data_IF_867205291362
#
_entry.id   IF_867205291362
#
_cell.length_a   1.000
_cell.length_b   1.000
_cell.length_c   1.000
_cell.angle_alpha   90.00
_cell.angle_beta   90.00
_cell.angle_gamma   90.00
#
_symmetry.space_group_name_H-M   'P 1'
#
loop_
_entity.id
_entity.type
_entity.pdbx_description
1 polymer ?
#
# COMPACT_ATOMS: atom_id res chain seq x y z
N UNK A 1 -18.43 40.54 13.50
CA UNK A 1 -18.76 40.25 12.74
C UNK A 1 -17.70 40.18 11.44
N UNK A 2 -17.11 38.70 11.56
CA UNK A 2 -16.17 38.25 11.05
C UNK A 2 -16.66 37.12 9.79
N UNK A 3 -16.45 37.77 8.19
CA UNK A 3 -16.95 37.26 6.98
C UNK A 3 -15.98 35.73 7.17
N UNK A 4 -17.50 34.91 7.23
CA UNK A 4 -16.99 33.39 6.71
C UNK A 4 -16.59 33.18 5.81
N UNK A 5 -15.49 32.94 4.91
CA UNK A 5 -14.61 32.75 3.92
C UNK A 5 -15.48 31.05 3.39
N UNK A 6 -16.55 31.85 2.57
CA UNK A 6 -16.98 30.56 2.12
C UNK A 6 -16.20 29.44 0.92
N UNK A 7 -15.41 28.51 1.96
CA UNK A 7 -14.50 27.79 0.88
C UNK A 7 -15.44 26.83 -0.19
N UNK A 8 -15.20 27.24 -1.22
CA UNK A 8 -15.79 26.92 -2.63
C UNK A 8 -15.54 25.16 -2.39
N UNK A 9 -16.59 24.77 -2.38
CA UNK A 9 -16.22 23.25 -2.00
C UNK A 9 -16.07 22.89 -3.57
N UNK A 10 -14.89 21.63 -3.33
CA UNK A 10 -14.06 21.67 -4.96
C UNK A 10 -14.34 20.87 -5.52
N UNK A 11 -14.40 21.02 -7.19
CA UNK A 11 -15.03 20.54 -8.06
C UNK A 11 -15.27 19.15 -8.23
N UNK A 12 -14.81 17.70 -7.45
CA UNK A 12 -15.28 16.48 -7.23
C UNK A 12 -16.48 16.11 -6.85
N UNK A 13 -16.50 17.38 -6.02
CA UNK A 13 -18.50 17.30 -4.75
C UNK A 13 -19.62 17.41 -6.07
N UNK A 14 -19.26 18.18 -6.96
CA UNK A 14 -20.15 18.69 -7.86
C UNK A 14 -20.53 17.88 -9.21
N UNK A 15 -19.02 16.98 -9.34
CA UNK A 15 -19.65 15.67 -10.59
C UNK A 15 -20.60 15.03 -10.93
N UNK A 16 -21.39 15.42 -11.82
CA UNK A 16 -22.82 14.48 -11.80
C UNK A 16 -22.15 12.88 -11.83
N UNK A 17 -22.99 11.93 -11.12
CA UNK A 17 -23.23 10.49 -11.20
C UNK A 17 -22.66 9.84 -12.31
N UNK A 18 -23.15 10.51 -13.59
CA UNK A 18 -23.23 10.12 -15.11
C UNK A 18 -21.70 10.52 -15.74
N UNK A 19 -20.89 11.54 -14.98
CA UNK A 19 -20.18 11.68 -15.45
C UNK A 19 -18.99 10.90 -14.84
N UNK A 20 -19.32 10.90 -13.81
CA UNK A 20 -18.22 10.28 -12.86
C UNK A 20 -18.24 8.25 -13.40
N UNK A 21 -19.43 7.57 -13.84
CA UNK A 21 -19.38 6.46 -14.41
C UNK A 21 -18.90 6.78 -15.25
N UNK A 22 -19.24 7.64 -16.24
CA UNK A 22 -18.20 7.60 -17.64
C UNK A 22 -17.18 7.74 -17.83
N UNK A 23 -16.49 8.30 -17.10
CA UNK A 23 -15.00 8.31 -16.89
C UNK A 23 -14.41 7.44 -16.44
N UNK A 24 -15.09 6.39 -15.87
CA UNK A 24 -14.79 4.67 -14.95
C UNK A 24 -15.19 3.82 -16.17
N UNK A 25 -16.07 4.35 -16.82
CA UNK A 25 -15.95 2.96 -17.96
C UNK A 25 -15.16 3.29 -18.61
N UNK A 26 -14.71 4.61 -19.10
CA UNK A 26 -13.63 5.14 -19.93
C UNK A 26 -12.40 4.06 -20.06
N UNK A 27 -11.83 4.62 -18.60
CA UNK A 27 -10.60 3.83 -18.11
C UNK A 27 -10.69 2.24 -18.13
N UNK A 28 -12.17 1.54 -17.63
CA UNK A 28 -12.01 0.17 -17.42
C UNK A 28 -12.30 0.16 -19.16
N UNK A 29 -12.45 0.21 -20.20
CA UNK A 29 -12.85 -0.03 -21.52
C UNK A 29 -11.38 -0.08 -22.14
N UNK A 30 -10.75 1.35 -22.00
CA UNK A 30 -9.34 1.48 -22.38
C UNK A 30 -8.54 0.27 -22.07
N UNK A 31 -8.22 0.03 -20.51
CA UNK A 31 -7.74 -1.06 -20.02
C UNK A 31 -8.30 -2.80 -20.57
N UNK A 32 -9.29 -3.04 -20.50
CA UNK A 32 -9.42 -3.86 -21.40
C UNK A 32 -9.32 -4.20 -22.76
N UNK A 33 -9.37 -2.90 -23.40
CA UNK A 33 -8.23 -2.77 -24.72
C UNK A 33 -7.32 -3.24 -24.54
N UNK A 34 -6.37 -2.50 -23.81
CA UNK A 34 -5.44 -2.28 -23.79
C UNK A 34 -4.50 -3.91 -23.56
N UNK A 35 -5.10 -4.57 -22.45
CA UNK A 35 -5.54 -6.16 -21.92
C UNK A 35 -5.31 -7.31 -23.23
N UNK A 36 -6.25 -7.05 -23.86
CA UNK A 36 -6.57 -7.67 -25.11
C UNK A 36 -5.61 -7.55 -26.44
N UNK A 37 -5.15 -6.42 -26.40
CA UNK A 37 -4.16 -5.87 -27.11
C UNK A 37 -2.55 -5.57 -27.19
N UNK A 38 -2.46 -6.19 -25.43
CA UNK A 38 -0.66 -6.40 -25.27
C UNK A 38 -0.69 -8.09 -25.39
N UNK A 39 0.71 -8.10 -26.05
CA UNK A 39 1.06 -10.15 -26.45
C UNK A 39 2.13 -10.18 -25.89
N UNK A 40 2.24 -10.86 -24.84
CA UNK A 40 3.48 -11.18 -24.44
C UNK A 40 4.36 -12.64 -25.48
N UNK A 41 5.10 -11.74 -26.00
CA UNK A 41 5.70 -13.16 -26.87
C UNK A 41 7.09 -14.08 -26.41
N UNK A 42 6.61 -14.08 -24.74
CA UNK A 42 7.40 -15.09 -23.73
C UNK A 42 6.74 -15.71 -23.03
N UNK A 43 4.90 -15.63 -23.24
CA UNK A 43 4.56 -16.56 -22.13
C UNK A 43 3.44 -17.69 -23.41
N UNK A 44 3.39 -18.36 -23.09
CA UNK A 44 2.74 -19.24 -23.34
C UNK A 44 1.39 -19.34 -23.41
N UNK A 45 1.22 -19.54 -25.22
CA UNK A 45 0.15 -18.46 -25.76
C UNK A 45 -1.46 -19.02 -25.02
N UNK A 46 -1.26 -19.83 -24.83
CA UNK A 46 -2.76 -20.60 -23.97
C UNK A 46 -2.88 -20.06 -22.59
N UNK A 47 -2.06 -19.90 -21.61
CA UNK A 47 -1.68 -19.61 -20.55
C UNK A 47 -2.20 -17.84 -20.43
N UNK A 48 -1.74 -17.38 -21.62
CA UNK A 48 -1.66 -16.01 -22.00
C UNK A 48 -3.27 -15.89 -21.92
N UNK A 49 -3.65 -16.38 -22.95
CA UNK A 49 -5.01 -16.22 -23.22
C UNK A 49 -5.77 -16.26 -22.27
N UNK A 50 -6.16 -17.31 -21.26
CA UNK A 50 -6.53 -17.35 -20.08
C UNK A 50 -6.92 -16.70 -19.38
N UNK A 51 -5.16 -15.54 -18.97
CA UNK A 51 -4.93 -14.52 -18.16
C UNK A 51 -6.09 -13.47 -19.07
N UNK A 52 -5.94 -13.09 -19.84
CA UNK A 52 -6.50 -11.99 -20.38
C UNK A 52 -7.95 -12.43 -20.79
N UNK A 53 -8.93 -13.52 -20.67
CA UNK A 53 -9.84 -13.50 -20.30
C UNK A 53 -10.59 -13.45 -18.66
N UNK A 54 -9.74 -13.98 -18.15
CA UNK A 54 -9.69 -13.92 -16.49
C UNK A 54 -9.70 -12.08 -15.69
N UNK A 55 -9.19 -11.77 -16.81
CA UNK A 55 -8.95 -10.04 -16.49
C UNK A 55 -9.54 -9.33 -16.52
N UNK A 56 -10.24 -9.61 -18.60
CA UNK A 56 -11.90 -8.95 -18.71
C UNK A 56 -13.24 -9.75 -18.26
N UNK A 57 -13.17 -10.40 -17.66
CA UNK A 57 -14.55 -11.04 -16.68
C UNK A 57 -14.45 -10.10 -15.21
N UNK A 58 -13.05 -9.92 -14.53
CA UNK A 58 -13.03 -9.07 -13.66
C UNK A 58 -13.05 -7.44 -13.86
N UNK A 59 -12.73 -7.01 -14.71
CA UNK A 59 -12.92 -5.74 -14.92
C UNK A 59 -14.55 -5.49 -14.98
N UNK A 60 -14.96 -6.46 -16.16
CA UNK A 60 -16.44 -6.59 -16.08
C UNK A 60 -17.93 -6.44 -14.95
N UNK A 61 -16.94 -7.73 -14.03
CA UNK A 61 -17.54 -7.58 -12.69
C UNK A 61 -17.22 -6.52 -11.51
N UNK A 62 -16.27 -5.48 -11.51
CA UNK A 62 -15.83 -4.98 -10.84
C UNK A 62 -16.49 -3.19 -11.78
N UNK A 63 -17.27 -3.68 -12.86
CA UNK A 63 -18.02 -1.94 -13.53
C UNK A 63 -19.49 -2.22 -12.75
N UNK A 64 -19.93 -3.52 -12.80
CA UNK A 64 -21.41 -4.05 -12.42
C UNK A 64 -21.22 -3.47 -10.93
N UNK A 65 -19.80 -3.74 -9.95
CA UNK A 65 -19.98 -3.28 -8.57
C UNK A 65 -19.75 -1.54 -8.67
N UNK A 66 -19.25 -1.20 -8.77
CA UNK A 66 -19.32 0.13 -9.07
C UNK A 66 -19.98 0.69 -9.36
N UNK A 67 -21.17 0.44 -10.42
CA UNK A 67 -22.11 1.37 -10.91
C UNK A 67 -23.47 0.75 -9.79
N UNK A 68 -23.77 -0.33 -9.08
CA UNK A 68 -24.83 -0.30 -8.18
C UNK A 68 -24.37 -0.08 -6.89
N UNK A 69 -23.45 0.74 -6.78
CA UNK A 69 -22.60 0.99 -5.17
C UNK A 69 -22.03 2.23 -5.15
N UNK A 70 -22.22 3.03 -6.64
CA UNK A 70 -21.53 4.36 -6.69
C UNK A 70 -21.67 5.29 -5.75
N UNK A 71 -22.56 5.83 -5.13
CA UNK A 71 -23.65 6.44 -4.58
C UNK A 71 -22.78 6.14 -2.64
N UNK A 72 -22.38 5.12 -2.71
CA UNK A 72 -21.63 4.41 -1.37
C UNK A 72 -20.23 4.63 -1.47
N UNK A 73 -19.73 4.28 -2.43
CA UNK A 73 -17.82 4.34 -2.60
C UNK A 73 -17.56 5.76 -3.45
N UNK A 74 -18.36 6.94 -3.22
CA UNK A 74 -17.99 7.78 -3.75
C UNK A 74 -17.73 8.38 -2.23
N UNK A 75 -18.43 8.02 -1.26
CA UNK A 75 -18.12 8.78 -0.39
C UNK A 75 -17.23 9.34 -0.03
N UNK A 76 -16.45 8.64 0.38
CA UNK A 76 -15.06 8.45 1.19
C UNK A 76 -14.19 8.79 0.34
N UNK A 77 -13.89 8.55 -0.71
CA UNK A 77 -12.83 9.70 -1.87
C UNK A 77 -13.48 10.86 -1.98
N UNK A 78 -14.75 11.62 -1.99
CA UNK A 78 -14.68 12.80 -1.51
C UNK A 78 -14.39 13.56 -0.61
N UNK A 79 -15.01 12.69 0.62
CA UNK A 79 -15.10 13.36 2.10
C UNK A 79 -13.14 13.49 2.51
N UNK A 80 -12.22 12.53 1.42
CA UNK A 80 -11.19 12.21 2.09
C UNK A 80 -10.20 14.04 1.62
N UNK A 81 -10.57 14.38 -0.18
CA UNK A 81 -10.26 15.39 -1.14
C UNK A 81 -10.72 16.33 -0.28
N UNK A 82 -11.89 16.65 -0.08
CA UNK A 82 -12.34 17.75 0.72
C UNK A 82 -11.48 18.08 2.42
N UNK A 83 -11.25 17.06 2.61
CA UNK A 83 -10.75 17.24 4.04
C UNK A 83 -9.30 17.47 3.76
N UNK A 84 -8.54 17.54 2.72
CA UNK A 84 -6.85 17.27 2.76
C UNK A 84 -6.26 18.30 3.31
N UNK A 85 -6.86 19.43 3.19
CA UNK A 85 -5.58 20.71 4.11
C UNK A 85 -5.80 20.26 5.67
N UNK A 86 -6.72 19.37 6.26
CA UNK A 86 -7.01 18.81 7.67
C UNK A 86 -6.28 17.74 8.11
N UNK A 87 -6.79 16.77 7.24
CA UNK A 87 -5.38 15.72 6.58
C UNK A 87 -3.93 15.66 6.88
N UNK A 88 -3.63 16.75 5.65
CA UNK A 88 -2.18 17.44 6.11
C UNK A 88 -2.08 17.60 7.25
N UNK A 89 -2.51 18.55 7.86
CA UNK A 89 -2.23 19.57 9.35
C UNK A 89 -1.93 18.59 10.60
N UNK A 90 -3.06 17.43 10.39
CA UNK A 90 -3.03 16.34 11.34
C UNK A 90 -2.20 15.36 11.24
N UNK A 91 -1.52 15.14 9.84
CA UNK A 91 -0.45 14.32 9.86
C UNK A 91 0.80 14.69 9.78
N UNK A 92 1.13 15.56 10.12
CA UNK A 92 2.23 16.26 10.71
C UNK A 92 2.31 16.56 11.97
N UNK A 93 1.44 17.03 12.52
CA UNK A 93 0.89 16.84 14.36
C UNK A 93 1.36 15.20 14.47
N UNK A 94 0.13 14.75 13.92
CA UNK A 94 0.12 13.47 14.75
C UNK A 94 2.15 12.51 14.86
N UNK A 95 2.58 12.84 13.53
CA UNK A 95 4.06 12.47 13.88
C UNK A 95 5.22 13.62 14.17
N UNK A 96 4.84 14.46 14.79
CA UNK A 96 5.45 15.51 15.27
C UNK A 96 5.42 15.17 16.68
N UNK A 97 3.91 14.69 17.38
CA UNK A 97 3.68 14.08 18.73
C UNK A 97 3.96 12.80 19.10
N UNK A 98 4.37 11.95 18.21
CA UNK A 98 4.68 10.60 18.56
C UNK A 98 6.13 10.31 18.94
N UNK A 99 7.08 11.72 18.86
CA UNK A 99 8.64 11.94 19.08
C UNK A 99 8.50 13.06 20.35
N UNK A 100 7.46 13.53 20.65
CA UNK A 100 7.78 14.86 21.60
C UNK A 100 7.55 14.28 22.81
N UNK A 101 8.59 15.01 23.72
CA UNK A 101 9.10 14.63 24.91
C UNK A 101 9.89 13.29 25.16
N UNK A 102 10.32 12.66 24.12
CA UNK A 102 11.28 11.66 24.14
C UNK A 102 12.80 12.05 24.18
N UNK A 103 13.68 11.73 25.00
CA UNK A 103 15.20 12.68 25.02
C UNK A 103 15.79 12.49 23.64
N UNK A 104 15.53 11.26 22.88
CA UNK A 104 15.72 11.11 21.67
C UNK A 104 15.48 11.37 20.87
N UNK A 105 13.83 11.67 20.57
CA UNK A 105 13.27 12.01 20.02
C UNK A 105 12.74 11.30 18.55
N UNK A 106 12.99 11.96 17.33
CA UNK A 106 12.40 11.11 15.90
C UNK A 106 13.82 10.10 15.66
N UNK A 107 14.75 10.16 16.85
CA UNK A 107 15.76 9.04 16.32
C UNK A 107 15.14 7.59 16.47
N UNK A 108 14.42 7.22 17.47
CA UNK A 108 13.92 6.22 17.71
C UNK A 108 12.78 5.50 16.56
N UNK A 109 12.30 6.42 16.11
CA UNK A 109 11.38 6.12 14.59
C UNK A 109 12.74 5.02 14.05
N UNK A 110 13.84 5.45 14.00
CA UNK A 110 15.14 4.77 13.45
C UNK A 110 15.87 3.75 13.35
N UNK A 111 15.95 3.54 15.30
CA UNK A 111 16.43 2.50 15.63
C UNK A 111 16.18 1.44 15.15
N UNK A 112 14.15 1.17 15.23
CA UNK A 112 14.07 -0.07 15.00
C UNK A 112 14.34 -0.66 14.21
N UNK A 113 14.13 -0.28 12.76
CA UNK A 113 14.42 -0.67 11.32
C UNK A 113 15.89 -1.10 11.28
N UNK A 114 16.78 0.07 11.39
CA UNK A 114 18.70 0.07 11.48
C UNK A 114 18.32 -0.87 12.28
N UNK A 115 18.64 -1.64 13.49
CA UNK A 115 18.76 -2.68 14.08
C UNK A 115 18.24 -3.68 14.17
N UNK A 116 17.22 -3.63 12.92
CA UNK A 116 16.84 -5.10 11.99
C UNK A 116 17.68 -5.20 11.01
N UNK A 117 17.84 -4.51 10.22
CA UNK A 117 18.58 -4.48 9.46
C UNK A 117 19.75 -4.81 9.42
N UNK A 118 20.35 -4.54 10.53
CA UNK A 118 21.63 -4.57 10.83
C UNK A 118 22.27 -6.04 11.32
N UNK A 119 20.78 -6.59 11.78
CA UNK A 119 20.81 -8.25 12.80
C UNK A 119 20.54 -9.40 11.71
N UNK A 120 19.62 -8.37 10.29
CA UNK A 120 19.67 -9.47 9.56
C UNK A 120 20.62 -9.51 8.94
N UNK A 121 21.30 -8.79 8.63
CA UNK A 121 23.21 -8.38 7.85
C UNK A 121 23.97 -9.91 8.69
N UNK A 122 24.19 -9.03 9.97
CA UNK A 122 24.81 -9.82 10.44
C UNK A 122 24.87 -11.39 10.73
N UNK A 123 23.49 -11.50 10.63
CA UNK A 123 23.13 -13.37 11.06
C UNK A 123 23.44 -13.69 9.65
N UNK A 124 22.86 -13.38 8.40
CA UNK A 124 22.73 -14.06 7.32
C UNK A 124 24.06 -13.62 6.46
N UNK A 125 24.55 -12.51 5.96
CA UNK A 125 25.54 -12.28 5.62
C UNK A 125 26.69 -12.78 6.61
N UNK A 126 27.23 -12.25 7.65
CA UNK A 126 28.53 -12.20 8.52
C UNK A 126 28.42 -14.20 8.93
N UNK A 127 27.23 -14.48 9.26
CA UNK A 127 27.38 -15.64 10.38
C UNK A 127 26.94 -16.48 9.18
N UNK A 128 26.07 -16.95 8.44
CA UNK A 128 25.55 -17.65 7.52
C UNK A 128 26.62 -17.97 6.07
N UNK A 129 27.17 -16.86 5.63
CA UNK A 129 27.79 -16.54 4.53
C UNK A 129 26.98 -16.35 3.88
N UNK A 130 25.91 -16.27 3.37
CA UNK A 130 24.91 -16.28 2.73
C UNK A 130 25.79 -15.26 0.82
N UNK A 131 25.40 -16.40 -0.21
CA UNK A 131 25.77 -15.48 -1.18
C UNK A 131 24.94 -14.73 -1.87
N UNK A 132 25.36 -14.06 -2.66
CA UNK A 132 24.62 -12.87 -3.66
C UNK A 132 23.38 -14.25 -3.76
N UNK A 133 22.06 -12.87 -3.81
CA UNK A 133 21.28 -13.49 -4.28
C UNK A 133 20.77 -13.40 -5.91
N UNK A 134 20.94 -13.96 -6.56
CA UNK A 134 20.77 -14.46 -8.22
C UNK A 134 19.21 -13.29 -8.64
N UNK A 135 19.31 -12.43 -8.88
CA UNK A 135 18.12 -11.63 -9.82
C UNK A 135 18.73 -11.81 -11.21
N UNK A 136 18.11 -13.20 -11.99
CA UNK A 136 18.28 -12.81 -13.29
C UNK A 136 20.10 -13.57 -13.69
N UNK A 137 20.73 -12.86 -14.50
CA UNK A 137 21.85 -12.85 -14.58
C UNK A 137 22.63 -12.30 -13.84
N UNK A 138 22.31 -11.47 -12.74
CA UNK A 138 22.70 -10.43 -12.12
C UNK A 138 23.21 -11.15 -10.47
N UNK A 139 24.34 -11.16 -9.87
CA UNK A 139 24.75 -11.51 -8.28
C UNK A 139 24.33 -10.16 -7.70
N UNK A 140 23.44 -10.07 -6.46
CA UNK A 140 22.89 -9.13 -5.85
C UNK A 140 23.86 -9.56 -4.35
N UNK A 141 24.14 -8.24 -3.98
CA UNK A 141 24.42 -8.30 -2.44
C UNK A 141 23.41 -8.60 -1.25
N UNK A 142 23.24 -9.44 -0.32
CA UNK A 142 22.36 -9.77 0.34
C UNK A 142 21.86 -8.59 0.89
N UNK A 143 22.44 -7.75 1.46
CA UNK A 143 22.07 -6.85 1.79
C UNK A 143 21.27 -6.09 1.21
N UNK A 144 21.72 -5.46 -0.16
CA UNK A 144 20.61 -4.67 -1.07
C UNK A 144 19.33 -5.69 -1.18
N UNK A 145 19.20 -6.68 -1.70
CA UNK A 145 18.28 -7.66 -1.42
C UNK A 145 16.96 -7.22 -0.37
N UNK A 146 17.83 -7.55 0.98
CA UNK A 146 17.50 -7.64 1.90
C UNK A 146 16.85 -6.13 1.77
N UNK A 147 17.24 -4.96 2.21
CA UNK A 147 16.89 -3.79 2.04
C UNK A 147 15.82 -3.03 1.08
N UNK A 148 15.66 -3.48 -0.07
CA UNK A 148 14.78 -3.24 -1.30
C UNK A 148 13.88 -4.18 -0.25
N UNK A 149 13.42 -5.48 0.06
CA UNK A 149 12.72 -5.80 0.42
C UNK A 149 11.95 -5.51 2.10
N UNK A 150 12.74 -5.20 2.62
CA UNK A 150 12.25 -4.50 4.18
C UNK A 150 11.51 -3.16 4.21
N UNK A 151 12.45 -2.61 2.89
CA UNK A 151 11.97 -0.99 3.37
C UNK A 151 10.27 -0.71 2.99
N UNK A 152 9.52 -1.07 1.96
CA UNK A 152 8.24 -1.51 1.73
C UNK A 152 7.54 -2.08 2.58
N UNK A 153 8.30 -3.57 3.21
CA UNK A 153 7.36 -3.93 4.58
C UNK A 153 6.91 -3.36 6.22
N UNK A 154 8.32 -2.59 6.12
CA UNK A 154 8.41 -1.30 7.09
C UNK A 154 7.22 -0.61 7.15
N UNK A 155 7.08 0.28 5.95
CA UNK A 155 5.73 1.10 5.38
C UNK A 155 4.37 0.59 5.70
N UNK A 156 4.41 -1.05 5.21
CA UNK A 156 3.37 -1.47 5.25
C UNK A 156 2.83 -1.87 6.81
N UNK A 157 3.62 -2.55 6.93
CA UNK A 157 3.40 -2.82 8.99
C UNK A 157 3.42 -1.61 10.16
N UNK A 158 4.01 -0.87 9.70
CA UNK A 158 3.80 0.77 10.41
C UNK A 158 2.36 1.05 9.99
N UNK A 159 2.07 1.35 9.03
CA UNK A 159 1.22 2.01 8.51
C UNK A 159 -0.70 1.49 8.53
N UNK A 160 -0.23 -0.17 8.45
CA UNK A 160 -1.36 -0.97 8.75
C UNK A 160 -1.72 -1.05 10.27
N UNK A 161 -0.74 -1.00 11.39
CA UNK A 161 -1.08 -1.30 12.27
C UNK A 161 -1.62 0.18 12.83
N UNK A 162 -0.94 1.27 13.16
CA UNK A 162 -1.53 2.53 12.92
C UNK A 162 -2.57 3.18 12.61
N UNK A 163 -2.96 2.57 11.32
CA UNK A 163 -4.29 2.92 10.56
C UNK A 163 -5.07 1.98 11.04
N UNK A 164 -5.26 0.76 11.54
CA UNK A 164 -6.28 -0.03 12.07
C UNK A 164 -6.57 0.58 13.55
N UNK A 165 -5.51 1.35 14.56
CA UNK A 165 -5.84 1.93 16.18
C UNK A 165 -6.39 3.26 15.85
N UNK A 166 -6.36 3.63 14.40
CA UNK A 166 -6.70 5.38 14.69
C UNK A 166 -7.85 5.62 15.16
N UNK A 167 -9.16 5.17 14.71
CA UNK A 167 -10.13 5.25 15.74
C UNK A 167 -9.94 5.57 17.11
N UNK A 168 -9.51 4.50 17.98
CA UNK A 168 -9.08 4.06 19.07
C UNK A 168 -8.82 5.73 19.35
N UNK A 169 -7.54 6.09 18.92
CA UNK A 169 -6.63 7.04 19.18
C UNK A 169 -7.17 8.35 19.29
N UNK A 170 -8.02 8.12 18.48
CA UNK A 170 -8.73 9.75 17.82
C UNK A 170 -10.01 9.58 18.31
N UNK A 171 -10.46 8.70 19.40
CA UNK A 171 -11.81 8.75 19.88
C UNK A 171 -12.64 10.23 20.16
N UNK A 172 -11.58 11.01 21.23
CA UNK A 172 -12.21 12.01 21.39
C UNK A 172 -12.43 13.03 19.99
N UNK A 173 -12.21 12.80 19.03
CA UNK A 173 -12.53 13.62 17.97
C UNK A 173 -13.78 12.88 17.32
N UNK A 174 -13.92 11.49 17.39
CA UNK A 174 -15.25 10.32 16.89
C UNK A 174 -16.48 10.75 17.73
N UNK A 175 -16.63 11.46 18.68
CA UNK A 175 -17.65 11.98 19.93
C UNK A 175 -18.32 13.21 18.78
N UNK A 176 -17.37 14.01 18.28
CA UNK A 176 -17.84 15.44 18.36
C UNK A 176 -18.73 15.46 16.89
N UNK A 177 -20.18 15.93 16.71
CA UNK A 177 -20.86 15.44 16.05
C UNK A 177 -20.56 15.74 14.40
N UNK A 178 -19.64 16.86 14.42
CA UNK A 178 -19.36 17.76 13.08
C UNK A 178 -18.00 17.19 12.55
N UNK A 179 -17.58 15.98 12.86
CA UNK A 179 -15.66 15.60 12.83
C UNK A 179 -16.03 14.51 11.83
N UNK A 180 -15.63 14.87 10.82
CA UNK A 180 -15.21 14.25 9.64
C UNK A 180 -14.13 12.50 9.58
N UNK A 181 -14.65 11.50 11.01
CA UNK A 181 -14.20 10.23 11.44
C UNK A 181 -13.53 9.16 10.18
N UNK A 182 -13.88 9.85 8.78
CA UNK A 182 -13.66 9.28 7.74
C UNK A 182 -12.32 9.46 7.67
N UNK A 183 -11.34 10.45 7.97
CA UNK A 183 -9.88 10.72 7.78
C UNK A 183 -9.39 10.42 8.54
N UNK A 184 -9.46 10.23 10.05
CA UNK A 184 -8.64 9.25 10.71
C UNK A 184 -7.53 8.85 10.24
N UNK A 185 -7.46 7.22 9.06
CA UNK A 185 -6.79 6.33 8.85
C UNK A 185 -5.90 6.61 8.18
N UNK A 186 -6.20 7.48 7.24
CA UNK A 186 -5.58 8.43 6.51
C UNK A 186 -4.45 9.35 6.75
N UNK A 187 -4.71 10.26 8.23
CA UNK A 187 -3.80 10.78 8.93
C UNK A 187 -2.59 9.56 9.44
N UNK A 188 -2.78 8.64 9.78
CA UNK A 188 -1.66 8.08 10.40
C UNK A 188 -1.00 7.35 9.31
N UNK A 189 -1.60 6.48 8.06
CA UNK A 189 -1.03 6.19 6.93
C UNK A 189 0.26 7.44 5.96
N UNK A 190 -0.27 8.83 6.08
CA UNK A 190 0.29 9.64 5.27
C UNK A 190 1.54 9.94 6.69
N UNK A 191 1.54 10.31 7.80
CA UNK A 191 2.25 10.29 8.98
C UNK A 191 3.87 8.78 8.68
N UNK A 192 3.24 7.67 8.71
CA UNK A 192 4.20 6.83 8.64
C UNK A 192 5.09 6.39 7.19
N UNK A 193 4.11 7.50 5.96
CA UNK A 193 5.13 7.72 4.80
C UNK A 193 6.13 8.58 4.89
N UNK A 194 6.01 9.72 6.02
CA UNK A 194 7.25 10.17 6.13
C UNK A 194 8.78 9.25 6.70
N UNK A 195 8.40 8.27 7.38
CA UNK A 195 9.31 7.13 7.55
C UNK A 195 10.27 6.44 6.49
N UNK A 196 9.14 6.32 5.76
CA UNK A 196 9.06 5.12 4.20
C UNK A 196 10.04 6.24 3.80
N UNK A 197 9.28 7.70 3.49
CA UNK A 197 10.30 8.89 2.65
C UNK A 197 12.08 8.45 3.02
N UNK A 198 12.28 8.45 4.54
CA UNK A 198 13.67 8.37 4.75
C UNK A 198 14.53 7.07 4.29
N UNK A 199 13.72 5.83 4.76
CA UNK A 199 14.29 4.41 4.47
C UNK A 199 14.44 4.60 3.03
N UNK A 200 13.76 5.08 2.13
CA UNK A 200 13.62 4.57 0.92
C UNK A 200 15.36 5.36 0.46
N UNK A 201 15.25 6.75 1.10
CA UNK A 201 16.47 7.27 0.51
C UNK A 201 17.97 6.42 1.29
N UNK A 202 17.70 5.58 2.37
CA UNK A 202 18.82 5.17 3.20
C UNK A 202 18.89 3.55 2.28
N UNK A 203 17.89 3.41 1.38
CA UNK A 203 17.90 2.35 0.70
C UNK A 203 18.59 2.71 -0.42
N UNK A 204 18.34 3.73 -1.35
CA UNK A 204 19.32 4.17 -2.32
C UNK A 204 20.49 4.65 -1.72
N UNK A 205 21.02 4.90 -0.40
CA UNK A 205 22.31 5.23 -0.50
C UNK A 205 22.94 3.96 -0.56
N UNK A 206 22.62 3.22 0.41
CA UNK A 206 22.90 1.35 0.62
C UNK A 206 23.29 1.21 -1.07
N UNK A 207 22.48 1.27 -1.70
CA UNK A 207 22.48 0.48 -3.10
C UNK A 207 23.93 1.57 -3.85
N UNK A 208 23.79 2.77 -3.92
CA UNK A 208 25.33 3.70 -4.43
C UNK A 208 26.37 2.80 -3.45
N UNK A 209 26.20 2.58 -2.26
CA UNK A 209 27.68 2.37 -1.84
C UNK A 209 27.72 0.64 -2.31
N UNK A 210 26.91 -0.31 -2.91
CA UNK A 210 27.46 -1.54 -3.27
C UNK A 210 27.28 -1.05 -5.00
N UNK A 211 27.92 -0.12 -5.79
CA UNK A 211 27.74 -0.15 -6.50
C UNK A 211 26.46 -0.25 -8.05
N UNK A 212 25.34 -0.27 -7.18
CA UNK A 212 23.90 0.10 -7.84
C UNK A 212 23.08 1.80 -7.28
N UNK A 213 24.02 2.41 -8.75
CA UNK A 213 23.27 3.99 -9.07
C UNK A 213 22.23 3.74 -9.18
N UNK A 214 21.19 4.64 -8.96
CA UNK A 214 19.93 4.98 -9.62
C UNK A 214 20.03 5.10 -11.46
N UNK A 215 19.20 4.62 -11.37
CA UNK A 215 18.20 4.84 -12.86
C UNK A 215 17.00 5.27 -13.43
N UNK A 216 16.92 5.36 -14.61
CA UNK A 216 15.59 5.78 -15.03
C UNK A 216 14.60 4.90 -14.13
N UNK A 217 14.62 3.39 -13.86
CA UNK A 217 13.53 2.82 -13.45
C UNK A 217 13.59 3.07 -11.58
N UNK A 218 14.61 3.62 -11.13
CA UNK A 218 14.25 4.55 -9.73
C UNK A 218 13.27 5.16 -9.53
N UNK A 219 12.62 5.80 -10.76
CA UNK A 219 11.65 6.14 -10.70
C UNK A 219 9.89 5.97 -9.73
N UNK A 220 10.22 4.77 -10.56
CA UNK A 220 8.93 3.93 -10.33
C UNK A 220 8.61 3.85 -8.74
N UNK A 221 10.18 3.32 -7.95
CA UNK A 221 9.96 3.34 -6.34
C UNK A 221 8.45 4.45 -5.98
N UNK A 222 8.30 5.47 -6.68
CA UNK A 222 7.26 6.87 -6.05
C UNK A 222 5.50 5.68 -6.66
N UNK A 223 5.61 5.16 -7.62
CA UNK A 223 4.82 4.51 -8.34
C UNK A 223 4.33 3.16 -7.43
N UNK A 224 5.17 2.68 -7.02
CA UNK A 224 4.79 1.25 -5.87
C UNK A 224 4.66 2.06 -4.63
N UNK A 225 5.57 3.12 -4.23
CA UNK A 225 4.80 3.71 -2.60
C UNK A 225 3.82 4.12 -2.83
N UNK A 226 3.28 4.60 -4.19
CA UNK A 226 1.53 5.06 -3.92
C UNK A 226 0.48 3.65 -4.07
N UNK A 227 0.97 2.64 -4.79
CA UNK A 227 0.51 1.31 -4.74
C UNK A 227 0.38 0.66 -3.22
N UNK A 228 1.46 0.44 -3.10
CA UNK A 228 1.37 0.49 -1.40
C UNK A 228 0.65 1.42 -0.42
N UNK A 229 0.82 2.12 -0.65
CA UNK A 229 -0.22 3.46 0.24
C UNK A 229 -1.98 3.18 -0.13
N UNK A 230 -1.81 2.99 -1.20
CA UNK A 230 -3.67 2.34 -1.59
C UNK A 230 -4.03 1.16 -1.29
N UNK A 231 -2.97 0.27 -1.19
CA UNK A 231 -3.45 -1.11 -0.39
C UNK A 231 -3.72 -1.03 0.93
N UNK A 232 -2.64 -0.50 2.04
CA UNK A 232 -2.76 -0.32 3.00
C UNK A 232 -3.94 0.63 3.56
N UNK A 233 -4.49 1.79 2.60
CA UNK A 233 -5.32 2.60 2.74
C UNK A 233 -6.29 1.50 2.93
N UNK A 234 -6.82 0.83 1.46
CA UNK A 234 -7.68 -0.53 1.63
C UNK A 234 -8.34 -1.33 2.55
N UNK A 235 -7.48 -1.73 3.19
CA UNK A 235 -7.24 -2.94 4.19
C UNK A 235 -7.57 -1.95 5.59
N UNK A 236 -6.85 -0.87 5.91
CA UNK A 236 -6.83 -0.12 7.04
C UNK A 236 -9.02 0.25 7.18
N UNK A 237 -9.42 0.97 6.31
CA UNK A 237 -11.00 1.02 6.44
C UNK A 237 -11.61 0.17 6.61
N UNK A 238 -11.28 -1.45 6.54
CA UNK A 238 -11.53 -2.59 6.82
C UNK A 238 -11.49 -2.84 8.27
N UNK A 239 -9.66 -2.81 8.43
CA UNK A 239 -9.56 -3.23 9.98
C UNK A 239 -9.80 -2.00 10.79
N UNK A 240 -9.74 -0.87 10.55
CA UNK A 240 -10.27 0.41 11.54
C UNK A 240 -11.42 0.09 12.15
N UNK A 241 -12.33 -0.05 11.34
CA UNK A 241 -13.65 0.01 11.54
C UNK A 241 -13.94 -1.55 12.43
N UNK A 242 -13.99 -2.74 12.38
CA UNK A 242 -13.87 -4.05 12.99
C UNK A 242 -12.78 -3.84 14.65
N UNK A 243 -12.11 -2.97 14.61
CA UNK A 243 -11.19 -3.43 16.02
C UNK A 243 -12.26 -2.24 16.98
N UNK A 244 -12.73 -1.53 16.55
CA UNK A 244 -13.91 -0.58 17.55
C UNK A 244 -14.61 -1.71 18.22
N UNK A 245 -15.65 -2.98 17.68
CA UNK A 245 -16.07 -3.72 18.22
C UNK A 245 -15.15 -5.01 18.50
N UNK A 246 -13.75 -5.05 18.01
CA UNK A 246 -13.57 -6.31 18.23
C UNK A 246 -11.52 -5.95 18.27
N UNK A 247 -11.40 -5.77 19.86
CA UNK A 247 -10.30 -5.42 19.87
C UNK A 247 -9.15 -6.26 19.79
N UNK A 248 -9.41 -7.32 20.02
CA UNK A 248 -8.74 -8.96 20.01
C UNK A 248 -7.49 -8.56 18.32
N UNK A 249 -8.48 -8.15 17.21
CA UNK A 249 -8.02 -7.46 16.23
C UNK A 249 -6.48 -6.84 16.28
N UNK A 250 -5.92 -6.05 17.04
CA UNK A 250 -4.75 -5.90 16.81
C UNK A 250 -3.66 -6.29 16.70
N UNK A 251 -3.91 -7.32 17.44
CA UNK A 251 -2.66 -9.02 18.43
C UNK A 251 -2.51 -9.96 17.39
N UNK A 252 -4.09 -10.00 16.60
CA UNK A 252 -4.41 -11.14 15.30
C UNK A 252 -3.73 -10.60 14.35
N UNK A 253 -3.57 -9.04 13.92
CA UNK A 253 -3.00 -8.29 12.82
C UNK A 253 -1.18 -8.45 12.96
N UNK A 254 -0.85 -8.13 14.80
CA UNK A 254 0.56 -8.33 14.62
C UNK A 254 1.54 -9.52 14.38
N UNK A 255 0.38 -10.33 14.55
CA UNK A 255 0.84 -12.55 14.14
C UNK A 255 1.17 -12.19 12.71
N UNK A 256 -0.30 -11.81 12.13
CA UNK A 256 -0.51 -12.06 10.47
C UNK A 256 0.11 -10.78 9.77
N UNK A 257 1.27 -10.12 10.53
CA UNK A 257 2.50 -9.51 9.86
C UNK A 257 3.72 -10.02 9.98
N UNK A 258 3.85 -10.00 11.64
CA UNK A 258 5.25 -11.04 11.83
C UNK A 258 5.25 -12.49 10.73
N UNK A 259 4.48 -13.29 10.43
CA UNK A 259 4.00 -14.50 9.27
C UNK A 259 4.15 -13.93 8.05
N UNK A 260 3.30 -12.77 7.81
CA UNK A 260 3.22 -11.96 6.56
C UNK A 260 4.60 -11.77 5.77
N UNK A 261 5.68 -11.14 7.08
CA UNK A 261 7.16 -10.99 6.44
C UNK A 261 8.11 -12.19 6.20
N UNK A 262 7.68 -13.20 6.10
CA UNK A 262 8.14 -14.64 5.73
C UNK A 262 7.33 -15.10 4.96
N UNK A 263 5.81 -14.94 4.52
CA UNK A 263 5.33 -15.48 3.64
C UNK A 263 5.65 -14.27 2.44
N UNK A 264 5.98 -13.58 2.35
CA UNK A 264 6.39 -12.60 1.64
C UNK A 264 8.22 -12.48 1.13
N UNK A 265 8.25 -12.96 -0.49
CA UNK A 265 9.95 -13.11 -0.38
C UNK A 265 10.86 -11.79 -0.07
N UNK A 266 10.84 -11.49 1.10
CA UNK A 266 11.40 -10.52 1.56
C UNK A 266 13.37 -10.92 1.97
N UNK A 267 13.19 -11.89 2.92
CA UNK A 267 14.33 -12.23 3.51
C UNK A 267 14.74 -13.98 2.61
N UNK A 268 14.12 -14.08 2.16
CA UNK A 268 14.68 -15.16 0.52
C UNK A 268 14.28 -15.46 -1.07
N UNK A 269 14.71 -15.71 -1.33
CA UNK A 269 14.34 -15.56 -2.43
C UNK A 269 13.18 -16.74 -3.56
N UNK A 270 12.31 -16.14 -4.40
CA UNK A 270 11.27 -17.23 -4.68
C UNK A 270 11.77 -17.66 -5.55
N UNK A 271 12.77 -17.66 -6.39
CA UNK A 271 13.01 -18.96 -6.68
C UNK A 271 13.81 -20.48 -6.18
N UNK A 272 14.13 -20.65 -4.67
CA UNK A 272 14.11 -21.35 -3.69
C UNK A 272 13.47 -22.28 -3.84
N UNK A 273 11.56 -21.47 -4.37
CA UNK A 273 10.29 -22.45 -4.77
C UNK A 273 10.53 -23.42 -5.98
N UNK A 274 10.17 -24.86 -5.52
CA UNK A 274 9.52 -25.40 -6.79
C UNK A 274 8.37 -24.51 -7.86
N UNK A 275 8.17 -24.44 -9.46
CA UNK A 275 7.91 -23.62 -10.14
C UNK A 275 6.00 -23.72 -9.43
N UNK A 276 5.84 -24.89 -9.58
CA UNK A 276 3.84 -25.13 -9.09
C UNK A 276 3.97 -24.71 -7.57
N UNK A 277 4.81 -24.29 -6.78
CA UNK A 277 4.11 -23.16 -5.72
C UNK A 277 4.48 -21.44 -5.36
N UNK A 278 5.81 -21.33 -6.92
CA UNK A 278 5.51 -19.94 -7.34
C UNK A 278 4.39 -18.91 -7.24
N UNK A 279 3.45 -19.55 -7.82
CA UNK A 279 1.46 -18.90 -8.25
C UNK A 279 1.25 -18.84 -7.03
N UNK A 280 1.56 -19.47 -6.21
CA UNK A 280 0.75 -19.13 -3.85
C UNK A 280 1.37 -17.71 -3.68
N UNK A 281 2.67 -17.48 -3.70
CA UNK A 281 3.44 -16.46 -3.31
C UNK A 281 2.94 -15.37 -3.83
N UNK A 282 2.81 -14.87 -5.47
CA UNK A 282 2.52 -14.35 -6.41
C UNK A 282 1.36 -13.65 -6.09
N UNK A 283 0.37 -14.71 -5.36
CA UNK A 283 -0.81 -14.01 -5.18
C UNK A 283 -1.23 -12.99 -3.95
N UNK A 284 0.10 -13.04 -2.98
CA UNK A 284 0.44 -11.86 -2.27
C UNK A 284 0.70 -10.57 -3.10
N UNK A 285 -0.04 -9.61 -2.67
CA UNK A 285 0.24 -8.32 -3.62
C UNK A 285 0.98 -7.61 -2.66
N UNK A 286 1.97 -7.86 -1.77
CA UNK A 286 3.59 -7.44 -1.71
C UNK A 286 4.58 -8.04 -2.37
N UNK A 287 4.09 -8.80 -2.54
CA UNK A 287 4.90 -9.50 -3.38
C UNK A 287 5.45 -8.76 -4.31
N UNK A 288 4.31 -8.49 -5.39
CA UNK A 288 4.27 -7.46 -6.33
C UNK A 288 5.19 -6.20 -6.18
N UNK A 289 4.71 -5.28 -4.58
CA UNK A 289 5.62 -4.39 -4.30
C UNK A 289 6.65 -4.64 -4.44
N UNK A 290 7.18 -5.65 -3.23
CA UNK A 290 8.87 -6.10 -3.28
C UNK A 290 9.46 -5.74 -4.22
N UNK A 291 9.12 -6.71 -5.10
CA UNK A 291 9.68 -6.97 -6.53
C UNK A 291 9.79 -5.85 -7.15
N UNK A 292 8.93 -4.81 -7.16
CA UNK A 292 8.61 -3.31 -7.76
C UNK A 292 10.11 -2.61 -7.39
N UNK A 293 9.91 -2.93 -5.80
CA UNK A 293 11.46 -1.90 -5.32
C UNK A 293 12.36 -2.74 -5.99
N UNK A 294 12.48 -3.78 -5.54
CA UNK A 294 13.74 -4.77 -6.22
C UNK A 294 13.95 -4.38 -8.47
N UNK A 295 13.04 -4.42 -8.86
CA UNK A 295 13.38 -3.82 -10.33
C UNK A 295 13.48 -2.23 -10.56
N UNK A 296 13.15 -1.24 -9.36
CA UNK A 296 13.61 -0.45 -9.36
C UNK A 296 14.90 0.25 -9.23
N UNK A 297 15.51 -1.00 -8.53
CA UNK A 297 17.05 -0.27 -7.92
C UNK A 297 18.01 -1.48 -9.13
N UNK A 298 17.93 -2.61 -9.05
CA UNK A 298 18.54 -3.61 -9.95
C UNK A 298 17.99 -4.37 -11.10
N UNK A 299 16.97 -4.76 -11.11
CA UNK A 299 16.59 -5.40 -11.78
C UNK A 299 15.55 -4.65 -13.35
N UNK A 300 15.93 -3.75 -13.73
CA UNK A 300 15.57 -2.91 -14.92
C UNK A 300 14.81 -2.77 -15.47
N UNK A 301 13.79 -3.75 -14.89
CA UNK A 301 12.26 -4.24 -15.74
C UNK A 301 10.81 -2.59 -15.29
N UNK A 302 10.29 -2.63 -16.51
CA UNK A 302 9.61 -1.80 -15.79
C UNK A 302 8.05 -2.23 -15.27
N UNK A 303 6.83 -1.60 -14.48
CA UNK A 303 6.14 -2.24 -14.08
C UNK A 303 4.75 -2.81 -14.99
N UNK A 304 5.20 -2.02 -16.31
CA UNK A 304 4.04 -2.10 -17.27
C UNK A 304 4.67 -3.70 -18.05
N UNK A 305 6.03 -3.42 -18.19
CA UNK A 305 6.50 -5.22 -18.36
C UNK A 305 5.66 -6.31 -17.84
N UNK A 306 5.47 -6.15 -16.79
CA UNK A 306 4.71 -7.71 -16.03
C UNK A 306 3.15 -6.76 -15.73
N UNK A 307 2.50 -6.84 -16.93
CA UNK A 307 1.24 -6.21 -17.34
C UNK A 307 0.50 -7.12 -16.55
N UNK A 308 0.38 -8.03 -16.05
CA UNK A 308 -0.59 -9.68 -15.55
C UNK A 308 -0.98 -9.31 -13.99
N UNK A 309 0.84 -8.99 -13.57
CA UNK A 309 0.94 -8.64 -11.96
C UNK A 309 0.25 -7.42 -11.31
N UNK A 310 0.60 -6.65 -12.37
CA UNK A 310 0.11 -5.01 -12.21
C UNK A 310 -0.96 -4.67 -12.28
N UNK A 311 -1.86 -5.77 -13.07
CA UNK A 311 -3.52 -5.78 -13.41
C UNK A 311 -3.86 -5.99 -12.20
N UNK A 312 -3.48 -7.64 -11.99
CA UNK A 312 -4.24 -8.92 -10.69
C UNK A 312 -3.88 -7.54 -9.64
N UNK A 313 -2.58 -7.00 -9.09
CA UNK A 313 -2.45 -6.15 -8.13
C UNK A 313 -3.74 -4.95 -7.99
N UNK A 314 -3.88 -4.45 -9.21
CA UNK A 314 -5.20 -3.09 -9.03
C UNK A 314 -6.27 -3.95 -8.68
N UNK A 315 -6.74 -4.82 -9.20
CA UNK A 315 -8.28 -5.42 -9.37
C UNK A 315 -7.91 -5.72 -7.60
N UNK A 316 -7.19 -6.63 -7.56
CA UNK A 316 -7.12 -6.90 -6.06
C UNK A 316 -7.75 -5.56 -4.83
N UNK A 317 -6.58 -4.18 -5.23
CA UNK A 317 -6.55 -3.14 -4.10
C UNK A 317 -7.89 -2.53 -4.61
N UNK A 318 -8.34 -2.51 -5.64
CA UNK A 318 -9.91 -2.21 -5.72
C UNK A 318 -10.89 -2.69 -5.22
N UNK A 319 -10.64 -3.88 -5.24
CA UNK A 319 -11.94 -5.27 -4.18
C UNK A 319 -12.29 -4.98 -3.04
N UNK A 320 -10.65 -4.45 -2.60
CA UNK A 320 -10.32 -4.29 -0.84
C UNK A 320 -10.76 -3.19 -0.40
N UNK A 321 -10.37 -1.94 -1.34
CA UNK A 321 -10.94 -0.79 -1.59
C UNK A 321 -12.25 -0.46 -1.00
N UNK A 322 -13.32 -1.18 -2.00
CA UNK A 322 -15.10 -1.09 -2.34
C UNK A 322 -15.28 -1.75 -0.35
N UNK A 323 -14.71 -3.33 -0.40
CA UNK A 323 -15.25 -3.98 0.22
C UNK A 323 -14.98 -2.98 1.93
N UNK A 324 -13.89 -2.47 2.39
CA UNK A 324 -13.55 -1.58 3.72
C UNK A 324 -14.57 -0.70 3.77
N UNK A 325 -14.54 0.02 2.41
CA UNK A 325 -15.13 1.41 2.06
C UNK A 325 -16.25 1.34 2.58
N UNK A 326 -17.44 -0.15 2.58
CA UNK A 326 -18.95 -0.48 2.29
C UNK A 326 -19.29 -0.84 4.31
N UNK A 327 -17.99 -1.59 4.45
CA UNK A 327 -17.76 -1.81 6.33
C UNK A 327 -18.03 -0.41 6.71
N UNK A 328 -17.13 0.20 6.69
CA UNK A 328 -16.62 1.52 7.40
C UNK A 328 -18.09 2.49 7.55
N UNK A 329 -18.66 2.67 6.23
CA UNK A 329 -19.76 3.09 5.76
C UNK A 329 -20.68 2.31 7.11
N UNK A 330 -20.93 1.25 6.62
CA UNK A 330 -22.09 0.26 7.50
C UNK A 330 -22.04 0.60 8.94
N UNK A 331 -20.41 0.61 9.57
CA UNK A 331 -20.25 0.68 11.14
C UNK A 331 -20.63 2.25 11.36
N UNK A 332 -19.56 3.38 10.59
CA UNK A 332 -19.76 4.31 11.46
C UNK A 332 -20.92 5.16 12.12
N UNK A 333 -22.34 4.34 11.92
CA UNK A 333 -22.95 5.16 12.55
C UNK A 333 -23.01 4.75 14.24
N UNK A 334 -22.55 3.30 14.11
CA UNK A 334 -22.66 2.65 16.10
C UNK A 334 -21.27 3.09 16.51
N UNK A 335 -20.36 3.83 15.98
CA UNK A 335 -18.84 4.23 16.84
C UNK A 335 -18.95 5.31 17.36
N UNK A 336 -20.06 6.07 17.47
CA UNK A 336 -20.36 7.01 18.94
C UNK A 336 -20.29 6.28 20.16
N UNK A 337 -21.48 5.43 19.92
CA UNK A 337 -22.07 4.45 20.86
C UNK A 337 -20.94 3.39 21.52
N UNK A 338 -20.13 3.08 20.54
CA UNK A 338 -18.96 1.65 21.47
C UNK A 338 -17.83 2.32 21.82
N UNK A 339 -17.57 3.58 21.14
CA UNK A 339 -16.20 4.53 21.45
C UNK A 339 -16.50 5.87 22.39
#
# INVERSE_FOLDING_TARGET
MAKEKTDKLPFISELPKQVGLGIFYTIAIALMLIIVLHTNVLADQHTEMLKKICACILIVMSMILVTAWYDKLMVLPVELYNSRKLIRRLAVNDFKKRYAGSYMGIVWALVQPVVTVLMYWFVFDRIFKQKPMAAGEIDVPYVLFLTTGLVPWFFFNEALMNGTTALLEYNYLVKKVLFKISILPLIKIIAALFIHVFFAGVMIAISCMYGYYPTIYTIQIIYYAICEFILVLSICYTTCAVVVFFRDLTQILAIVLQVGQWATPILWDINMLPDNLKWIIKLNPMTYIVNGYRNSMYGNEWFFEHFYSSTYFWIVVVALFCIGSLIFKRTKTHFADVL
#
